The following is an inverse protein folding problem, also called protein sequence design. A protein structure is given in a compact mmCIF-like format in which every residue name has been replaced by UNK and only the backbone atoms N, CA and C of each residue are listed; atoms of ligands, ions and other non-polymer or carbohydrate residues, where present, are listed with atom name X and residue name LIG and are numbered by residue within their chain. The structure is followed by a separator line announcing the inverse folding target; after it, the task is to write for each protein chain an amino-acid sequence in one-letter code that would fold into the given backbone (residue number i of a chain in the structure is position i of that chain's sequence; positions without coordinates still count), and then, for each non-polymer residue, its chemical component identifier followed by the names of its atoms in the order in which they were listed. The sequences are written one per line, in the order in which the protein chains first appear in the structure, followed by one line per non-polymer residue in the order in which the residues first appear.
data_IF_980335155585
#
_entry.id   IF_980335155585
#
_cell.length_a   1.000
_cell.length_b   1.000
_cell.length_c   1.000
_cell.angle_alpha   90.00
_cell.angle_beta   90.00
_cell.angle_gamma   90.00
#
_symmetry.space_group_name_H-M   'P 1'
#
loop_
_entity.id
_entity.type
_entity.pdbx_description
1 polymer ?
#
# COMPACT_ATOMS: atom_id res chain seq x y z
N UNK A 1 0.55 20.00 14.39
CA UNK A 1 -0.48 20.58 13.30
C UNK A 1 0.60 21.01 12.27
N UNK A 2 0.32 20.73 11.22
CA UNK A 2 0.95 21.68 9.87
C UNK A 2 0.04 22.04 9.03
N UNK A 3 0.66 22.55 8.25
CA UNK A 3 0.08 24.11 7.21
C UNK A 3 0.65 23.49 5.78
N UNK A 4 -0.29 23.04 4.91
CA UNK A 4 0.38 22.68 3.23
C UNK A 4 -0.46 23.03 2.53
N UNK A 5 -0.14 23.35 1.32
CA UNK A 5 -0.68 23.28 0.31
C UNK A 5 -1.48 22.83 -0.40
N UNK A 6 -1.08 21.15 -0.41
CA UNK A 6 -1.75 20.12 -1.00
C UNK A 6 -2.06 19.19 -0.01
N UNK A 7 -2.28 19.37 1.14
CA UNK A 7 -2.61 18.67 2.33
C UNK A 7 -1.52 17.48 2.44
N UNK A 8 -0.06 16.83 2.08
CA UNK A 8 0.51 16.19 1.95
C UNK A 8 1.67 16.92 3.49
N UNK A 9 2.29 16.22 4.07
CA UNK A 9 3.22 16.48 5.23
C UNK A 9 4.51 17.27 4.41
N UNK A 10 5.08 16.20 3.26
CA UNK A 10 6.23 16.61 2.98
C UNK A 10 6.19 18.28 1.97
N UNK A 11 6.92 18.98 2.18
CA UNK A 11 6.72 20.31 1.73
C UNK A 11 6.43 21.13 2.35
N UNK A 12 5.53 21.10 3.90
CA UNK A 12 4.71 21.36 4.81
C UNK A 12 5.35 22.31 5.74
N UNK A 13 4.80 23.28 6.67
CA UNK A 13 5.34 23.31 8.14
C UNK A 13 4.74 23.42 8.83
N UNK A 14 5.30 22.45 10.17
CA UNK A 14 4.23 22.04 10.92
C UNK A 14 4.88 22.84 12.30
N UNK A 15 3.65 22.81 13.73
CA UNK A 15 4.35 23.11 14.76
C UNK A 15 3.89 22.01 15.97
N UNK A 16 4.83 21.17 16.36
CA UNK A 16 5.01 20.38 17.01
C UNK A 16 5.00 20.60 18.43
N UNK A 17 4.01 19.60 19.49
CA UNK A 17 4.45 20.01 20.77
C UNK A 17 4.09 18.53 21.69
N UNK A 18 5.31 18.56 22.59
CA UNK A 18 5.05 17.15 23.71
C UNK A 18 5.39 17.22 24.97
N UNK A 19 5.23 16.75 25.87
CA UNK A 19 5.52 16.81 27.26
C UNK A 19 6.73 16.43 27.17
N UNK A 20 7.58 16.88 27.92
CA UNK A 20 9.11 15.93 28.77
C UNK A 20 8.60 16.35 30.14
N UNK A 21 8.44 15.02 31.15
CA UNK A 21 7.59 15.37 32.26
C UNK A 21 6.55 16.43 32.86
N UNK A 22 6.87 17.43 33.42
CA UNK A 22 5.83 18.45 33.78
C UNK A 22 5.75 19.68 32.67
N UNK A 23 7.58 19.51 32.19
CA UNK A 23 7.61 20.66 31.44
C UNK A 23 7.18 20.65 29.72
N UNK A 24 5.88 21.65 29.29
CA UNK A 24 6.13 21.19 28.37
C UNK A 24 6.73 21.91 26.91
N UNK A 25 7.04 21.31 26.04
CA UNK A 25 8.26 21.20 24.46
C UNK A 25 7.05 21.85 23.55
N UNK A 26 7.43 22.97 22.63
CA UNK A 26 7.07 23.29 21.25
C UNK A 26 8.12 23.47 20.54
N UNK A 27 8.20 23.11 19.15
CA UNK A 27 9.26 23.64 18.16
C UNK A 27 8.54 23.46 16.85
N UNK A 28 9.05 24.48 15.93
CA UNK A 28 8.71 24.52 14.50
C UNK A 28 9.08 23.27 13.76
N UNK A 29 8.82 22.86 12.07
CA UNK A 29 9.45 22.13 11.78
C UNK A 29 9.07 22.37 10.17
N UNK A 30 10.18 22.18 9.53
CA UNK A 30 9.80 22.16 7.85
C UNK A 30 10.00 20.69 7.28
N UNK A 31 8.85 19.94 7.16
CA UNK A 31 8.80 18.84 6.42
C UNK A 31 9.28 18.55 5.48
N UNK A 32 10.43 18.26 5.25
CA UNK A 32 11.14 18.82 3.82
C UNK A 32 10.92 16.69 3.21
N UNK A 33 11.12 15.79 3.37
CA UNK A 33 10.57 14.75 3.49
C UNK A 33 10.28 14.02 4.33
N UNK A 34 10.47 12.52 4.16
CA UNK A 34 10.07 11.41 4.98
C UNK A 34 10.95 10.58 6.14
N UNK A 35 12.19 10.76 5.62
CA UNK A 35 13.40 10.61 6.46
C UNK A 35 13.62 11.69 7.68
N UNK A 36 13.99 11.03 9.03
CA UNK A 36 14.45 11.77 9.99
C UNK A 36 15.32 13.50 9.34
N UNK A 37 16.23 12.90 8.94
CA UNK A 37 17.50 14.27 8.20
C UNK A 37 16.37 15.11 7.45
N UNK A 38 15.65 14.70 6.97
CA UNK A 38 14.88 16.07 6.47
C UNK A 38 13.66 16.45 7.01
N UNK A 39 13.41 16.46 7.97
CA UNK A 39 12.32 16.99 9.02
C UNK A 39 12.89 17.81 10.02
N UNK A 40 13.13 19.25 9.63
CA UNK A 40 14.35 20.01 10.21
C UNK A 40 13.41 20.50 11.35
N UNK A 41 13.65 20.75 12.60
CA UNK A 41 13.51 21.41 13.65
C UNK A 41 14.33 22.93 13.48
N UNK A 42 13.24 23.89 13.79
CA UNK A 42 13.10 25.28 14.20
C UNK A 42 13.30 25.90 12.61
N UNK A 43 12.93 24.98 11.73
CA UNK A 43 12.70 25.54 10.44
C UNK A 43 11.23 25.72 9.82
N UNK A 44 11.06 26.44 8.89
CA UNK A 44 9.81 26.51 8.62
C UNK A 44 9.21 27.95 8.28
N UNK A 45 7.98 28.07 7.85
CA UNK A 45 7.23 29.31 7.52
C UNK A 45 6.04 30.16 8.16
N UNK A 46 5.93 29.39 9.50
CA UNK A 46 4.94 29.69 10.49
C UNK A 46 5.67 30.61 11.25
N UNK A 47 4.79 31.85 11.64
CA UNK A 47 5.66 32.82 12.36
C UNK A 47 4.29 33.19 13.80
N UNK A 48 4.94 31.55 15.13
CA UNK A 48 4.24 32.11 16.30
C UNK A 48 4.32 32.93 17.43
N UNK A 49 3.58 33.84 17.82
CA UNK A 49 3.95 34.54 19.04
C UNK A 49 3.83 34.18 19.95
N UNK A 50 2.49 33.42 20.39
CA UNK A 50 2.73 32.97 21.82
C UNK A 50 1.89 31.05 21.17
N UNK A 51 2.86 30.47 22.42
CA UNK A 51 2.62 28.78 22.37
C UNK A 51 2.73 28.56 23.69
N UNK A 52 2.29 27.59 24.15
CA UNK A 52 1.68 26.37 25.13
C UNK A 52 1.43 24.71 25.06
N UNK A 53 1.75 24.11 25.95
CA UNK A 53 1.45 23.10 25.77
C UNK A 53 1.11 22.25 27.22
N UNK A 54 0.02 22.04 27.56
CA UNK A 54 0.01 21.67 28.46
C UNK A 54 -0.75 20.24 28.50
N UNK A 55 -0.37 19.31 29.53
CA UNK A 55 -1.26 18.02 29.83
C UNK A 55 -2.04 18.15 30.90
N UNK A 56 -3.81 18.11 30.56
CA UNK A 56 -5.00 17.62 31.77
C UNK A 56 -5.89 16.77 31.67
N UNK A 57 -5.57 16.08 32.87
CA UNK A 57 -6.55 14.82 32.45
C UNK A 57 -6.82 13.68 31.29
N UNK A 58 -5.33 13.78 31.47
CA UNK A 58 -4.83 12.27 30.38
C UNK A 58 -4.81 13.06 29.02
N UNK A 59 -5.11 14.55 28.47
CA UNK A 59 -5.10 15.11 27.27
C UNK A 59 -4.12 16.02 27.56
N UNK A 60 -3.20 16.17 25.90
CA UNK A 60 -2.26 17.16 25.54
C UNK A 60 -3.09 18.13 24.76
N UNK A 61 -3.29 19.62 25.48
CA UNK A 61 -3.03 20.53 24.48
C UNK A 61 -2.31 21.14 23.91
N UNK A 62 -2.46 21.52 22.73
CA UNK A 62 -1.08 22.34 21.95
C UNK A 62 -2.21 23.56 21.72
N UNK A 63 -1.82 24.92 22.28
CA UNK A 63 -2.09 26.10 22.11
C UNK A 63 -1.12 27.08 21.46
N UNK A 64 -1.47 27.71 20.47
CA UNK A 64 -0.89 28.82 19.89
C UNK A 64 -1.24 29.61 18.94
N UNK A 65 -0.29 30.81 19.06
CA UNK A 65 -0.92 31.93 18.19
C UNK A 65 -0.23 32.37 17.33
N UNK A 66 -0.85 32.01 15.25
CA UNK A 66 0.45 32.70 14.51
C UNK A 66 0.08 34.48 14.07
N UNK A 67 0.96 34.72 13.40
CA UNK A 67 0.87 36.08 13.52
C UNK A 67 1.22 36.31 12.07
N UNK A 68 0.40 36.20 11.05
CA UNK A 68 0.22 36.39 9.36
C UNK A 68 -0.38 37.48 8.46
N UNK A 69 0.08 38.17 7.79
CA UNK A 69 0.06 39.20 7.18
C UNK A 69 -1.28 38.94 6.14
N UNK A 70 -1.46 37.43 6.01
CA UNK A 70 -2.44 36.98 4.78
C UNK A 70 -3.18 35.86 5.88
N UNK A 71 -4.03 35.47 5.24
CA UNK A 71 -4.83 34.16 5.83
C UNK A 71 -3.95 32.91 5.43
N UNK A 72 -3.60 32.60 6.63
CA UNK A 72 -2.83 31.00 6.32
C UNK A 72 -3.45 29.62 5.92
N UNK A 73 -2.56 28.58 5.05
CA UNK A 73 -3.24 27.52 4.42
C UNK A 73 -4.20 27.00 5.14
N UNK A 74 -5.76 26.64 4.33
CA UNK A 74 -6.55 26.48 4.97
C UNK A 74 -6.19 24.72 4.89
N UNK A 75 -5.67 23.95 4.40
CA UNK A 75 -4.98 22.56 4.83
C UNK A 75 -4.12 22.51 6.04
N UNK A 76 -5.14 21.77 6.56
CA UNK A 76 -4.30 21.36 8.20
C UNK A 76 -3.84 19.94 7.92
N UNK A 77 -2.54 19.30 8.64
CA UNK A 77 -2.42 18.35 8.26
C UNK A 77 -2.20 18.01 10.55
N UNK A 78 -2.97 16.73 10.66
CA UNK A 78 -2.82 16.49 11.90
C UNK A 78 -2.18 15.16 12.15
N UNK A 79 -1.08 15.16 13.38
CA UNK A 79 -0.86 13.47 13.05
C UNK A 79 -0.33 13.50 14.77
N UNK A 80 -0.27 12.75 14.75
CA UNK A 80 0.35 12.43 16.56
C UNK A 80 1.43 10.76 16.54
N UNK A 81 2.20 11.38 17.73
CA UNK A 81 3.51 10.53 17.59
C UNK A 81 3.42 9.09 18.33
N UNK A 82 4.17 8.16 17.92
CA UNK A 82 3.89 6.63 19.44
C UNK A 82 3.77 7.18 20.40
N UNK A 83 3.08 6.20 21.72
CA UNK A 83 3.33 6.53 22.90
C UNK A 83 4.71 6.01 23.31
N UNK A 84 5.24 6.65 24.08
CA UNK A 84 6.26 6.43 25.07
C UNK A 84 7.74 7.19 24.60
N UNK A 85 7.36 7.15 23.22
CA UNK A 85 8.26 7.89 21.97
C UNK A 85 8.26 9.10 21.55
N UNK A 86 9.32 10.13 22.89
CA UNK A 86 9.45 11.34 22.77
C UNK A 86 10.95 11.46 21.66
N UNK A 87 10.83 12.98 21.17
CA UNK A 87 12.00 13.16 20.62
C UNK A 87 13.09 13.74 21.06
N UNK A 88 14.10 13.21 20.95
CA UNK A 88 15.36 13.15 21.87
C UNK A 88 15.76 14.54 22.19
N UNK A 89 16.01 15.07 23.33
CA UNK A 89 16.41 16.49 23.85
C UNK A 89 17.42 17.27 22.89
N UNK A 90 18.10 16.26 22.38
CA UNK A 90 19.76 16.91 21.69
C UNK A 90 19.52 17.20 20.43
N UNK A 91 18.52 16.40 19.71
CA UNK A 91 18.12 16.47 18.09
C UNK A 91 16.72 16.92 18.19
N UNK A 92 15.92 16.83 18.68
CA UNK A 92 14.41 17.08 18.70
C UNK A 92 13.74 16.47 17.59
N UNK A 93 14.24 15.01 17.01
CA UNK A 93 14.63 14.52 15.69
C UNK A 93 12.92 13.69 16.10
N UNK A 94 11.70 13.87 14.94
CA UNK A 94 10.78 13.58 15.27
C UNK A 94 10.64 11.37 14.52
N UNK A 95 10.32 10.82 14.82
CA UNK A 95 9.51 9.72 14.45
C UNK A 95 8.42 9.41 13.92
N UNK A 96 8.29 7.81 13.08
CA UNK A 96 6.95 8.25 12.53
C UNK A 96 6.25 8.31 13.42
N UNK A 97 4.66 9.58 12.83
CA UNK A 97 3.60 9.43 13.65
C UNK A 97 2.77 7.64 13.35
N UNK A 98 1.99 7.35 14.59
CA UNK A 98 0.92 6.43 14.65
C UNK A 98 0.06 6.56 13.57
N UNK A 99 -0.45 7.96 14.04
CA UNK A 99 -1.46 8.21 12.93
C UNK A 99 -1.40 9.62 12.34
N UNK A 100 -2.51 9.89 11.10
CA UNK A 100 -2.32 11.21 10.56
C UNK A 100 -3.72 11.39 10.22
N UNK A 101 -4.05 12.44 9.93
CA UNK A 101 -5.03 13.20 9.34
C UNK A 101 -5.10 14.60 8.20
N UNK A 102 -5.43 14.56 7.18
CA UNK A 102 -5.60 16.18 6.63
C UNK A 102 -7.22 16.52 6.39
N UNK A 103 -7.22 17.86 6.49
CA UNK A 103 -8.51 18.50 6.59
C UNK A 103 -8.52 20.16 6.07
N UNK A 104 -9.43 19.97 5.41
CA UNK A 104 -9.16 21.75 5.71
C UNK A 104 -10.65 22.63 6.15
N UNK A 105 -9.55 23.68 6.50
CA UNK A 105 -10.24 24.35 7.90
C UNK A 105 -10.93 25.94 6.81
N UNK A 106 -11.99 26.45 7.38
CA UNK A 106 -12.59 27.66 6.42
C UNK A 106 -12.63 28.39 7.92
N UNK A 107 -11.82 29.22 7.77
CA UNK A 107 -11.00 30.58 8.70
C UNK A 107 -12.24 31.05 9.05
N UNK A 108 -13.08 31.76 8.49
CA UNK A 108 -14.32 32.47 8.68
C UNK A 108 -15.28 31.97 9.35
N UNK A 109 -15.57 30.26 8.98
CA UNK A 109 -16.93 29.50 9.63
C UNK A 109 -16.26 29.06 10.49
N UNK A 110 -15.20 29.06 10.89
CA UNK A 110 -14.54 27.41 11.70
C UNK A 110 -15.06 26.23 11.00
N UNK A 111 -15.53 25.81 10.24
CA UNK A 111 -15.84 24.87 9.97
C UNK A 111 -14.50 23.67 9.21
N UNK A 112 -14.29 22.18 9.99
CA UNK A 112 -13.35 21.50 9.55
C UNK A 112 -14.19 20.53 8.59
N UNK A 113 -13.50 20.67 6.75
CA UNK A 113 -13.97 19.67 6.36
C UNK A 113 -12.72 18.65 6.08
N UNK A 114 -12.88 16.99 6.58
CA UNK A 114 -11.94 16.15 6.67
C UNK A 114 -11.46 15.81 4.51
N UNK A 115 -10.42 16.36 4.37
CA UNK A 115 -10.25 15.99 2.66
C UNK A 115 -10.03 14.09 3.24
N UNK A 116 -10.80 13.88 2.35
CA UNK A 116 -10.27 12.49 1.62
C UNK A 116 -8.94 12.53 1.20
N UNK A 117 -8.31 10.78 1.24
CA UNK A 117 -7.37 10.47 0.64
C UNK A 117 -7.02 10.85 -1.11
N UNK A 118 -6.15 11.33 -1.32
CA UNK A 118 -6.27 11.86 -2.80
C UNK A 118 -6.53 10.80 -3.39
N UNK A 119 -7.58 10.76 -4.79
CA UNK A 119 -7.40 9.42 -5.43
C UNK A 119 -7.89 7.90 -4.73
N UNK A 120 -8.97 7.93 -4.01
CA UNK A 120 -8.95 7.15 -2.77
C UNK A 120 -9.73 5.77 -3.71
N UNK A 121 -10.52 6.66 -4.64
CA UNK A 121 -11.32 5.52 -5.47
C UNK A 121 -10.43 4.63 -6.50
N UNK A 122 -9.20 5.74 -7.36
CA UNK A 122 -8.01 4.93 -7.92
C UNK A 122 -7.80 3.99 -7.10
N UNK A 123 -6.93 3.88 -5.20
CA UNK A 123 -6.09 3.76 -4.75
C UNK A 123 -6.65 2.18 -4.31
N UNK A 124 -7.78 2.73 -4.11
CA UNK A 124 -8.96 1.39 -3.80
C UNK A 124 -8.92 0.45 -5.02
N UNK A 125 -9.30 1.07 -6.47
CA UNK A 125 -9.56 -0.47 -7.67
C UNK A 125 -8.16 -0.78 -7.55
N UNK A 126 -7.06 -0.29 -7.84
CA UNK A 126 -6.02 -0.55 -8.19
C UNK A 126 -5.57 -1.57 -7.22
N UNK A 127 -5.51 -1.51 -5.70
CA UNK A 127 -5.62 -2.98 -4.88
C UNK A 127 -6.56 -3.63 -5.51
N UNK A 128 -8.00 -3.76 -5.22
CA UNK A 128 -8.62 -4.78 -5.57
C UNK A 128 -8.91 -5.41 -6.90
N UNK A 129 -8.03 -4.84 -7.96
CA UNK A 129 -7.76 -5.32 -9.21
C UNK A 129 -6.73 -6.07 -9.14
N UNK A 130 -5.64 -5.65 -8.26
CA UNK A 130 -4.55 -6.72 -8.87
C UNK A 130 -4.47 -7.82 -7.63
N UNK A 131 -5.02 -7.78 -6.64
CA UNK A 131 -5.56 -8.63 -5.33
C UNK A 131 -6.20 -9.87 -5.63
N UNK A 132 -7.14 -9.55 -6.52
CA UNK A 132 -8.07 -10.31 -7.17
C UNK A 132 -7.35 -10.72 -8.61
N UNK A 133 -7.29 -10.13 -9.42
CA UNK A 133 -6.64 -10.83 -10.52
C UNK A 133 -5.10 -11.64 -10.35
N UNK A 134 -4.22 -10.94 -9.89
CA UNK A 134 -2.54 -11.69 -9.87
C UNK A 134 -2.52 -12.44 -8.11
N UNK A 135 -3.33 -11.70 -7.26
CA UNK A 135 -3.25 -12.24 -6.00
C UNK A 135 -4.02 -14.17 -5.98
N UNK A 136 -5.39 -13.79 -6.35
CA UNK A 136 -6.34 -14.90 -5.42
C UNK A 136 -6.54 -15.87 -7.05
N UNK A 137 -7.22 -15.24 -8.18
CA UNK A 137 -7.21 -16.03 -9.63
C UNK A 137 -5.99 -16.65 -10.12
N UNK A 138 -4.99 -16.43 -9.94
CA UNK A 138 -3.70 -17.05 -10.42
C UNK A 138 -3.37 -18.59 -9.90
N UNK A 139 -3.76 -18.19 -7.91
CA UNK A 139 -3.62 -19.39 -7.43
C UNK A 139 -4.53 -20.29 -7.72
N UNK A 140 -6.04 -19.62 -7.97
CA UNK A 140 -7.83 -20.61 -8.29
C UNK A 140 -6.94 -21.52 -9.44
N UNK A 141 -6.50 -20.82 -10.76
CA UNK A 141 -6.33 -21.59 -12.00
C UNK A 141 -4.85 -22.45 -11.89
N UNK A 142 -4.38 -22.36 -10.60
CA UNK A 142 -3.22 -22.95 -10.79
C UNK A 142 -3.39 -24.47 -10.16
N UNK A 143 -4.82 -24.08 -9.04
CA UNK A 143 -4.93 -25.77 -8.14
C UNK A 143 -5.87 -26.05 -9.61
N UNK A 144 -6.96 -25.75 -10.13
CA UNK A 144 -7.67 -26.07 -10.91
C UNK A 144 -6.76 -26.77 -12.15
N UNK A 145 -5.66 -26.51 -12.73
CA UNK A 145 -4.98 -27.14 -13.32
C UNK A 145 -3.77 -28.31 -12.83
N UNK A 146 -3.90 -28.19 -11.53
CA UNK A 146 -2.99 -29.50 -11.09
C UNK A 146 -4.13 -30.54 -10.88
N UNK A 147 -5.06 -30.36 -10.02
CA UNK A 147 -6.20 -31.11 -9.50
C UNK A 147 -7.10 -31.64 -10.52
N UNK A 148 -7.56 -30.88 -11.49
CA UNK A 148 -8.75 -31.00 -12.15
C UNK A 148 -8.29 -31.96 -13.74
N UNK A 149 -7.28 -32.23 -13.78
CA UNK A 149 -6.74 -32.59 -15.08
C UNK A 149 -7.17 -34.06 -15.84
N UNK A 150 -7.75 -34.40 -14.87
CA UNK A 150 -8.80 -36.25 -15.29
C UNK A 150 -9.69 -35.84 -15.92
N UNK A 151 -10.30 -34.50 -16.04
CA UNK A 151 -11.47 -34.26 -16.44
C UNK A 151 -11.05 -33.14 -17.71
N UNK A 152 -10.69 -33.89 -18.78
CA UNK A 152 -9.99 -33.79 -20.00
C UNK A 152 -11.17 -33.42 -21.20
N UNK A 153 -11.61 -32.39 -22.03
CA UNK A 153 -10.70 -31.02 -21.83
C UNK A 153 -11.47 -30.28 -20.96
N UNK A 154 -12.32 -30.26 -20.05
CA UNK A 154 -13.08 -29.25 -19.32
C UNK A 154 -11.94 -28.43 -18.53
N UNK A 155 -10.88 -29.38 -17.46
CA UNK A 155 -10.05 -28.69 -16.98
C UNK A 155 -9.50 -27.28 -17.77
N UNK A 156 -8.98 -27.45 -18.89
CA UNK A 156 -8.25 -26.97 -19.60
C UNK A 156 -8.66 -25.35 -19.80
N UNK A 157 -10.19 -25.05 -19.90
CA UNK A 157 -11.17 -24.28 -20.15
C UNK A 157 -11.37 -23.55 -19.05
N UNK A 158 -11.50 -24.38 -17.96
CA UNK A 158 -12.12 -23.83 -16.63
C UNK A 158 -10.56 -23.18 -16.17
N UNK A 159 -9.10 -23.90 -16.62
CA UNK A 159 -7.88 -22.51 -16.47
C UNK A 159 -7.59 -21.72 -17.22
N UNK A 160 -7.65 -21.68 -18.26
CA UNK A 160 -7.66 -20.69 -19.18
C UNK A 160 -8.12 -19.41 -19.22
N UNK A 161 -9.66 -19.51 -19.19
CA UNK A 161 -11.01 -18.81 -18.50
C UNK A 161 -10.23 -18.34 -17.58
N UNK A 162 -9.97 -18.49 -16.16
CA UNK A 162 -10.09 -18.35 -14.76
C UNK A 162 -8.41 -17.41 -15.03
N UNK A 163 -7.34 -17.76 -16.16
CA UNK A 163 -6.03 -17.00 -15.81
C UNK A 163 -6.43 -15.69 -16.72
N UNK A 164 -7.33 -16.18 -17.89
CA UNK A 164 -6.90 -14.83 -18.64
C UNK A 164 -7.98 -13.67 -18.17
N UNK A 165 -9.29 -14.14 -17.15
CA UNK A 165 -9.86 -13.45 -16.56
C UNK A 165 -8.89 -12.52 -15.32
N UNK A 166 -8.28 -13.26 -14.67
CA UNK A 166 -7.14 -13.33 -13.40
C UNK A 166 -5.66 -12.01 -14.59
N UNK A 167 -5.59 -11.92 -15.52
CA UNK A 167 -4.34 -11.66 -16.21
C UNK A 167 -5.25 -10.13 -16.75
N UNK A 168 -6.58 -10.49 -17.28
CA UNK A 168 -6.94 -8.73 -17.44
C UNK A 168 -7.45 -8.01 -16.06
N UNK A 169 -7.80 -8.64 -15.23
CA UNK A 169 -8.27 -7.50 -14.03
C UNK A 169 -6.84 -6.99 -13.44
N UNK A 170 -6.02 -8.02 -13.23
CA UNK A 170 -4.28 -7.91 -12.95
C UNK A 170 -3.59 -6.51 -13.54
N UNK A 171 -3.86 -6.60 -15.47
CA UNK A 171 -3.42 -5.83 -16.20
C UNK A 171 -4.14 -4.61 -15.81
N UNK A 172 -5.20 -4.45 -15.95
CA UNK A 172 -6.16 -3.29 -15.33
C UNK A 172 -6.03 -2.81 -14.26
N UNK A 173 -5.31 -3.46 -13.22
CA UNK A 173 -4.73 -2.85 -11.95
C UNK A 173 -3.55 -2.32 -12.12
N UNK A 174 -2.39 -3.36 -12.53
CA UNK A 174 -1.03 -2.48 -13.38
C UNK A 174 -0.88 -0.96 -13.68
N UNK A 175 -2.35 -1.05 -15.13
CA UNK A 175 -2.80 0.17 -16.10
C UNK A 175 -2.85 1.44 -14.56
N UNK A 176 -3.74 0.56 -13.45
CA UNK A 176 -4.26 1.92 -13.25
C UNK A 176 -3.02 2.73 -11.68
N UNK A 177 -2.19 1.43 -11.39
CA UNK A 177 -1.66 1.81 -10.68
C UNK A 177 -0.24 2.94 -11.50
N UNK A 178 0.12 2.25 -12.23
CA UNK A 178 0.95 3.84 -13.22
C UNK A 178 0.35 5.07 -13.38
N UNK A 179 -1.38 5.13 -13.48
CA UNK A 179 -1.99 6.40 -13.42
C UNK A 179 -1.72 6.79 -12.10
N UNK A 180 -1.82 6.42 -10.91
CA UNK A 180 -1.55 6.66 -9.56
C UNK A 180 -0.34 6.92 -9.10
N UNK A 181 0.16 6.22 -10.14
CA UNK A 181 1.86 7.03 -9.56
C UNK A 181 2.29 8.24 -10.08
N UNK A 182 1.69 8.17 -11.28
CA UNK A 182 2.05 9.81 -12.08
C UNK A 182 1.13 10.65 -11.23
N UNK A 183 0.22 10.57 -10.72
CA UNK A 183 -0.64 11.65 -10.13
C UNK A 183 -0.07 11.98 -8.81
N UNK A 184 0.62 10.94 -8.03
CA UNK A 184 1.24 10.79 -6.72
C UNK A 184 2.28 11.78 -6.43
N UNK A 185 3.51 11.53 -7.27
CA UNK A 185 4.95 12.01 -7.56
C UNK A 185 5.59 11.32 -6.50
N UNK A 186 5.05 10.32 -5.69
CA UNK A 186 5.14 9.05 -4.24
C UNK A 186 6.85 8.37 -5.42
N UNK A 187 8.03 8.07 -4.77
CA UNK A 187 8.43 7.10 -4.38
C UNK A 187 8.25 5.43 -3.87
N UNK A 188 7.52 4.92 -4.93
CA UNK A 188 7.25 3.10 -5.00
C UNK A 188 8.09 2.11 -5.83
N UNK A 189 9.58 2.88 -6.01
CA UNK A 189 10.27 2.04 -6.76
C UNK A 189 10.12 0.78 -6.64
N UNK A 190 10.18 0.39 -5.80
CA UNK A 190 10.04 -0.85 -5.29
C UNK A 190 8.95 -2.07 -5.80
N UNK A 191 7.59 -1.74 -5.24
CA UNK A 191 6.34 -1.92 -5.62
C UNK A 191 6.43 -1.71 -7.08
N UNK A 192 6.72 -0.93 -7.80
CA UNK A 192 6.68 -0.86 -9.03
C UNK A 192 6.97 -1.79 -9.88
N UNK A 193 8.22 -1.62 -9.56
CA UNK A 193 9.19 -2.99 -10.12
C UNK A 193 8.70 -4.12 -9.88
N UNK A 194 8.69 -4.60 -8.91
CA UNK A 194 7.62 -5.86 -8.58
C UNK A 194 6.30 -6.32 -9.47
N UNK A 195 5.76 -4.94 -9.54
CA UNK A 195 4.69 -5.34 -10.45
C UNK A 195 4.87 -5.53 -11.88
N UNK A 196 5.77 -4.22 -12.14
CA UNK A 196 6.73 -4.83 -13.86
C UNK A 196 6.78 -6.18 -14.12
N UNK A 197 7.39 -6.69 -12.80
CA UNK A 197 8.14 -8.31 -13.08
C UNK A 197 6.94 -9.09 -13.43
N UNK A 198 6.26 -9.26 -12.00
CA UNK A 198 5.13 -9.64 -12.30
C UNK A 198 4.19 -9.63 -13.84
N UNK A 199 4.08 -8.55 -14.38
CA UNK A 199 3.44 -8.37 -15.62
C UNK A 199 4.10 -9.43 -16.87
N UNK A 200 5.32 -9.20 -17.03
CA UNK A 200 6.08 -9.51 -17.80
C UNK A 200 6.04 -11.13 -17.30
N UNK A 201 6.17 -11.23 -16.73
CA UNK A 201 5.91 -13.08 -16.17
C UNK A 201 4.86 -13.55 -16.53
N UNK A 202 3.69 -12.46 -16.55
CA UNK A 202 2.48 -12.86 -16.72
C UNK A 202 2.42 -13.13 -18.40
N UNK A 203 2.32 -11.99 -19.25
CA UNK A 203 3.30 -12.30 -20.79
C UNK A 203 3.54 -13.40 -20.97
N UNK A 204 4.88 -13.95 -20.14
CA UNK A 204 5.43 -15.21 -20.63
C UNK A 204 4.78 -16.22 -20.25
N UNK A 205 3.68 -16.23 -19.48
CA UNK A 205 2.41 -17.41 -19.49
C UNK A 205 1.24 -17.07 -20.59
N UNK A 206 1.31 -15.75 -21.44
CA UNK A 206 0.16 -15.85 -22.18
C UNK A 206 0.85 -16.08 -23.63
N UNK A 207 2.26 -16.02 -23.40
CA UNK A 207 3.09 -16.85 -24.95
C UNK A 207 3.27 -18.12 -24.36
N UNK A 208 3.19 -18.41 -23.31
CA UNK A 208 3.14 -20.42 -23.19
C UNK A 208 1.88 -20.83 -23.87
N UNK A 209 0.54 -20.60 -23.66
CA UNK A 209 -0.39 -20.82 -24.14
C UNK A 209 -0.64 -21.18 -25.87
N UNK A 210 0.17 -19.48 -26.57
CA UNK A 210 0.53 -19.81 -27.95
C UNK A 210 1.45 -20.30 -28.59
N UNK A 211 2.82 -21.03 -27.75
CA UNK A 211 3.43 -21.95 -28.05
C UNK A 211 3.58 -23.17 -27.11
N UNK A 212 2.11 -23.36 -27.23
CA UNK A 212 1.61 -24.55 -26.66
C UNK A 212 1.99 -25.89 -27.57
N UNK A 213 2.76 -26.68 -27.19
CA UNK A 213 3.36 -27.96 -28.56
C UNK A 213 2.02 -28.96 -28.32
N UNK A 214 1.83 -29.93 -29.49
CA UNK A 214 1.13 -31.18 -29.07
C UNK A 214 1.46 -32.01 -28.08
N UNK A 215 0.47 -32.77 -27.86
CA UNK A 215 0.37 -33.61 -26.59
C UNK A 215 1.86 -34.75 -26.38
N UNK A 216 1.89 -35.22 -27.86
CA UNK A 216 2.89 -36.16 -28.14
C UNK A 216 4.21 -35.41 -28.41
N UNK A 217 4.51 -34.70 -28.65
CA UNK A 217 6.02 -33.96 -28.68
C UNK A 217 6.75 -34.00 -27.32
N UNK A 218 8.14 -34.20 -27.92
CA UNK A 218 9.35 -34.13 -26.89
C UNK A 218 9.29 -32.86 -26.20
N UNK A 219 9.04 -31.72 -27.38
CA UNK A 219 9.43 -30.51 -26.74
C UNK A 219 8.32 -30.16 -25.21
N UNK A 220 7.09 -30.70 -25.54
CA UNK A 220 5.82 -30.71 -24.49
C UNK A 220 6.29 -30.44 -23.18
N UNK A 221 7.29 -31.17 -22.63
CA UNK A 221 8.40 -31.87 -21.44
C UNK A 221 8.65 -30.36 -21.11
N UNK A 222 10.13 -29.32 -21.76
CA UNK A 222 10.54 -28.42 -21.65
C UNK A 222 9.52 -27.72 -21.60
N UNK A 223 8.18 -27.65 -22.36
CA UNK A 223 7.55 -26.65 -22.35
C UNK A 223 6.44 -26.70 -21.07
N UNK A 224 6.51 -27.56 -20.46
CA UNK A 224 5.56 -28.21 -19.36
C UNK A 224 6.66 -27.51 -17.56
N UNK A 225 7.92 -27.33 -18.32
CA UNK A 225 9.01 -27.13 -17.17
C UNK A 225 8.92 -25.64 -17.10
N UNK A 226 9.13 -25.21 -17.91
CA UNK A 226 8.84 -23.64 -18.27
C UNK A 226 7.33 -23.18 -18.00
N UNK A 227 6.41 -23.54 -18.17
CA UNK A 227 5.05 -23.26 -17.71
C UNK A 227 5.10 -22.94 -16.31
N UNK A 228 5.52 -24.35 -15.74
CA UNK A 228 5.04 -24.57 -14.19
C UNK A 228 6.24 -23.53 -13.57
N UNK A 229 7.33 -23.37 -13.95
CA UNK A 229 8.34 -22.95 -13.14
C UNK A 229 8.13 -21.32 -12.98
N UNK A 230 7.56 -20.30 -14.48
CA UNK A 230 7.46 -19.30 -14.01
C UNK A 230 6.25 -18.95 -13.80
N UNK A 231 4.97 -20.10 -13.43
CA UNK A 231 4.10 -19.70 -13.42
C UNK A 231 4.17 -19.77 -11.35
N UNK A 232 4.82 -20.57 -11.25
CA UNK A 232 5.08 -21.04 -9.68
C UNK A 232 6.05 -19.39 -9.11
N UNK A 233 6.79 -18.66 -9.94
CA UNK A 233 7.56 -18.12 -9.48
C UNK A 233 6.53 -16.41 -9.96
N UNK A 234 5.22 -16.21 -10.32
CA UNK A 234 5.11 -15.14 -10.42
C UNK A 234 3.71 -15.18 -9.04
N UNK A 235 3.53 -16.18 -8.91
CA UNK A 235 2.23 -16.69 -7.64
C UNK A 235 2.95 -16.16 -6.63
N UNK A 236 4.61 -16.57 -6.20
CA UNK A 236 5.25 -15.97 -5.54
C UNK A 236 5.54 -14.41 -5.17
N UNK A 237 5.77 -13.73 -5.96
CA UNK A 237 6.14 -12.23 -6.27
C UNK A 237 4.75 -11.56 -5.98
N UNK A 238 3.40 -12.18 -6.75
CA UNK A 238 2.14 -11.52 -6.70
C UNK A 238 1.96 -11.55 -5.24
N UNK A 239 2.01 -12.86 -4.91
CA UNK A 239 1.57 -12.26 -3.19
C UNK A 239 2.14 -11.81 -2.63
N UNK A 240 3.59 -11.62 -2.46
CA UNK A 240 4.56 -10.72 -1.89
C UNK A 240 4.21 -9.29 -2.13
N UNK A 241 4.03 -8.68 -3.70
CA UNK A 241 3.89 -7.48 -3.77
C UNK A 241 1.94 -6.89 -3.52
N UNK A 242 1.22 -8.09 -3.30
CA UNK A 242 0.12 -7.49 -2.49
C UNK A 242 0.69 -7.11 -1.58
N UNK A 243 0.79 -8.12 -0.74
CA UNK A 243 1.38 -7.54 0.78
C UNK A 243 1.98 -6.43 1.34
N UNK A 244 2.89 -6.56 0.59
CA UNK A 244 3.75 -4.66 0.14
C UNK A 244 2.66 -4.07 -0.46
N UNK A 245 2.22 -4.03 -1.37
CA UNK A 245 1.50 -2.65 -1.80
C UNK A 245 -0.24 -2.54 -0.82
N UNK A 246 -0.10 -3.30 0.57
CA UNK A 246 -1.33 -2.88 1.49
C UNK A 246 -0.62 -2.05 2.44
N UNK A 247 0.84 -2.47 2.57
CA UNK A 247 1.75 -1.78 4.01
C UNK A 247 2.14 -0.46 3.44
N UNK A 248 2.36 -0.02 2.07
CA UNK A 248 2.78 1.34 1.53
C UNK A 248 1.41 2.07 1.04
N UNK A 249 -0.15 1.08 1.01
CA UNK A 249 -1.53 2.12 1.18
C UNK A 249 -1.83 2.31 2.39
N UNK A 250 -1.20 2.06 3.40
CA UNK A 250 -1.32 2.92 4.86
C UNK A 250 -2.79 1.74 5.28
N UNK A 251 -3.25 1.14 4.63
CA UNK A 251 -4.50 0.32 4.77
C UNK A 251 -4.10 -0.30 6.18
N UNK A 252 -4.86 0.00 7.42
CA UNK A 252 -4.61 -0.71 8.73
C UNK A 252 -5.16 -2.36 8.47
N UNK A 253 -5.07 -2.95 9.63
CA UNK A 253 -4.57 -4.66 9.70
C UNK A 253 -5.32 -5.16 9.29
N UNK A 254 -6.82 -4.78 8.96
CA UNK A 254 -8.37 -5.27 8.23
C UNK A 254 -7.80 -5.83 7.03
N UNK A 255 -7.11 -5.31 6.06
CA UNK A 255 -6.79 -5.52 4.38
C UNK A 255 -5.85 -7.08 4.55
N UNK A 256 -4.67 -6.15 5.41
CA UNK A 256 -3.35 -7.71 5.50
C UNK A 256 -4.04 -8.69 6.01
N UNK A 257 -4.50 -8.73 6.81
CA UNK A 257 -5.52 -9.75 7.71
C UNK A 257 -6.38 -10.83 6.52
N UNK A 258 -7.37 -9.98 6.26
CA UNK A 258 -8.46 -10.08 5.34
C UNK A 258 -7.85 -11.17 3.85
N UNK A 259 -6.60 -10.53 2.84
CA UNK A 259 -5.68 -10.78 2.19
C UNK A 259 -5.51 -12.54 2.89
N UNK A 260 -4.61 -12.19 3.62
CA UNK A 260 -3.60 -13.16 4.64
C UNK A 260 -4.53 -14.67 4.97
N UNK A 261 -6.17 -14.42 5.43
CA UNK A 261 -7.06 -15.32 5.11
C UNK A 261 -7.40 -16.14 4.05
N UNK A 262 -7.51 -14.98 3.52
CA UNK A 262 -8.08 -15.79 1.35
C UNK A 262 -6.95 -16.76 0.98
N UNK A 263 -5.62 -15.93 1.48
CA UNK A 263 -4.83 -16.98 1.12
C UNK A 263 -4.12 -18.24 1.69
N UNK A 264 -3.76 -18.21 2.87
CA UNK A 264 -4.28 -19.21 3.59
C UNK A 264 -5.05 -20.34 3.55
N UNK A 265 -6.47 -19.63 3.26
CA UNK A 265 -7.91 -20.76 2.71
C UNK A 265 -7.55 -21.52 1.84
N UNK A 266 -7.04 -20.67 0.63
CA UNK A 266 -6.91 -21.57 -0.71
C UNK A 266 -5.44 -22.25 -0.55
N UNK A 267 -4.30 -21.93 -0.05
CA UNK A 267 -3.43 -23.30 0.43
C UNK A 267 -3.56 -24.18 0.73
N UNK A 268 -4.63 -24.36 1.54
CA UNK A 268 -5.15 -25.49 2.48
C UNK A 268 -5.81 -26.24 2.08
N UNK A 269 -6.83 -25.79 0.74
CA UNK A 269 -7.46 -26.05 -0.22
C UNK A 269 -6.32 -27.10 -1.16
N UNK A 270 -5.08 -26.65 -1.38
CA UNK A 270 -4.26 -27.05 -2.16
C UNK A 270 -3.56 -27.99 -1.35
N UNK A 271 -3.47 -27.80 0.16
CA UNK A 271 -3.25 -29.44 0.42
C UNK A 271 -3.76 -30.14 0.45
N UNK A 272 -4.90 -30.24 0.84
CA UNK A 272 -6.04 -31.09 1.12
C UNK A 272 -6.16 -31.51 -0.23
N UNK A 273 -6.20 -31.40 -1.63
CA UNK A 273 -6.21 -32.14 -2.71
C UNK A 273 -5.33 -32.62 -2.79
N UNK A 274 -3.69 -32.22 -2.85
CA UNK A 274 -2.72 -32.66 -3.38
C UNK A 274 -2.41 -33.74 -1.98
N UNK A 275 -2.74 -34.30 -0.93
CA UNK A 275 -2.95 -35.34 -0.36
C UNK A 275 -4.10 -36.02 -0.21
N UNK A 276 -5.52 -36.08 -0.87
CA UNK A 276 -6.24 -36.51 -1.60
C UNK A 276 -6.06 -37.30 -3.17
N UNK A 277 -5.20 -36.71 -4.10
CA UNK A 277 -4.76 -37.12 -4.98
C UNK A 277 -3.51 -38.36 -4.54
N UNK A 278 -2.67 -38.07 -3.55
CA UNK A 278 -1.66 -38.88 -3.67
C UNK A 278 -2.19 -40.33 -3.17
N UNK A 279 -3.29 -40.17 -1.96
CA UNK A 279 -3.60 -41.25 -1.33
C UNK A 279 -4.47 -42.55 -2.59
N UNK A 280 -4.84 -41.80 -3.74
CA UNK A 280 -5.61 -42.17 -4.96
C UNK A 280 -4.53 -43.05 -5.74
N UNK A 281 -3.42 -42.70 -5.66
CA UNK A 281 -2.08 -43.58 -6.56
C UNK A 281 -1.60 -44.51 -5.81
#
# INVERSE_FOLDING_TARGET
MGFSSNGMMVGSSAIVGWMSGQTGIIKQYFLGGQTASQVMPDQGNLNITSSMVISQSSRTYLIFQLNTAEQPTSRLIYAVGQDGFLPPASSSSLTQHSDKASTTLNYVTGQTQAQGTPYARLRKSHGLLNMLGWGILMIIGAIVARHLKHMDPLWFYCHISIQSLGFLLGLSGVITGLVLNNKLGNDVSIHKSLGILILVLGCLQVMALLARPNKESKVRKYWNWYHYTVGRILIIFAISNVFYGIHLGEKGTGWRAGYAVAISFLFLIAIILEIRMRMRK
#
